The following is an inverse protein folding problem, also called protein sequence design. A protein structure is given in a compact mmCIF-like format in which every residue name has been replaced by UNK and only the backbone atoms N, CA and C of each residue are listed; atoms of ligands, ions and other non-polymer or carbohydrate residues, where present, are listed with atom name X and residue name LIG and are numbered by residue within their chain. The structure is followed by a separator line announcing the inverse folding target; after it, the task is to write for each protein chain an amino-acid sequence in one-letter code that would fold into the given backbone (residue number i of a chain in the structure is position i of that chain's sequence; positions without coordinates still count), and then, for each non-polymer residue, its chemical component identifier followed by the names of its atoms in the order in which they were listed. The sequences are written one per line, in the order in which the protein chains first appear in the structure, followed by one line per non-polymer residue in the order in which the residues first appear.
data_IF_494544954789
#
_entry.id   IF_494544954789
#
_cell.length_a   1.000
_cell.length_b   1.000
_cell.length_c   1.000
_cell.angle_alpha   90.00
_cell.angle_beta   90.00
_cell.angle_gamma   90.00
#
_symmetry.space_group_name_H-M   'P 1'
#
loop_
_entity.id
_entity.type
_entity.pdbx_description
1 polymer ?
#
# COMPACT_ATOMS: atom_id res chain seq x y z
N UNK A 1 -20.68 15.48 0.43
CA UNK A 1 -20.94 13.98 1.50
C UNK A 1 -19.46 14.28 2.00
N UNK A 2 -18.73 14.18 2.95
CA UNK A 2 -17.55 14.77 3.55
C UNK A 2 -16.95 13.22 3.78
N UNK A 3 -15.66 13.52 3.99
CA UNK A 3 -14.78 12.21 4.25
C UNK A 3 -15.19 11.34 5.11
N UNK A 4 -15.48 11.48 6.30
CA UNK A 4 -15.99 11.09 7.34
C UNK A 4 -16.25 9.45 7.33
N UNK A 5 -17.04 9.18 6.64
CA UNK A 5 -17.31 7.74 6.32
C UNK A 5 -16.43 6.89 5.61
N UNK A 6 -15.14 7.53 5.04
CA UNK A 6 -14.59 6.51 4.34
C UNK A 6 -13.35 6.54 5.38
N UNK A 7 -12.97 7.70 6.01
CA UNK A 7 -12.12 7.62 7.09
C UNK A 7 -12.69 6.44 8.33
N UNK A 8 -13.90 6.66 8.65
CA UNK A 8 -14.46 5.28 9.45
C UNK A 8 -14.21 4.00 8.46
N UNK A 9 -14.38 4.18 7.50
CA UNK A 9 -14.34 2.69 6.46
C UNK A 9 -12.82 2.35 6.53
N UNK A 10 -11.99 2.85 6.38
CA UNK A 10 -10.86 2.73 6.65
C UNK A 10 -10.24 2.23 7.95
N UNK A 11 -10.77 2.79 8.95
CA UNK A 11 -9.99 2.04 10.38
C UNK A 11 -10.60 1.08 10.22
N UNK A 12 -11.98 0.92 10.07
CA UNK A 12 -12.85 -1.03 10.01
C UNK A 12 -12.34 -1.62 9.40
N UNK A 13 -11.28 -1.43 8.29
CA UNK A 13 -10.75 -2.11 7.13
C UNK A 13 -9.40 -2.37 7.59
N UNK A 14 -8.87 -1.45 8.78
CA UNK A 14 -7.75 -2.21 9.56
C UNK A 14 -8.30 -3.33 10.49
N UNK A 15 -9.14 -2.58 11.30
CA UNK A 15 -9.43 -3.81 12.14
C UNK A 15 -10.05 -5.09 11.78
N UNK A 16 -10.44 -5.41 10.90
CA UNK A 16 -11.63 -6.51 10.15
C UNK A 16 -10.20 -7.28 9.54
N UNK A 17 -9.19 -6.60 8.89
CA UNK A 17 -7.92 -7.24 8.32
C UNK A 17 -7.00 -7.50 9.09
N UNK A 18 -7.36 -6.86 10.84
CA UNK A 18 -5.93 -7.45 11.73
C UNK A 18 -4.58 -6.64 11.41
N UNK A 19 -4.89 -5.90 10.62
CA UNK A 19 -3.81 -4.68 10.28
C UNK A 19 -3.68 -4.12 11.59
N UNK A 20 -4.76 -3.30 12.52
CA UNK A 20 -4.55 -2.50 13.59
C UNK A 20 -5.68 -3.39 14.54
N UNK A 21 -5.62 -3.33 15.90
CA UNK A 21 -6.20 -3.37 16.72
C UNK A 21 -7.83 -2.80 17.17
N UNK A 22 -9.02 -2.87 17.34
CA UNK A 22 -9.74 -2.26 18.10
C UNK A 22 -9.56 -0.72 18.98
N UNK A 23 -8.66 -1.51 20.00
CA UNK A 23 -8.05 -0.64 20.94
C UNK A 23 -7.01 0.73 20.22
N UNK A 24 -6.68 0.75 19.27
CA UNK A 24 -5.93 1.60 17.95
C UNK A 24 -7.01 2.47 17.36
N UNK A 25 -8.27 2.15 17.31
CA UNK A 25 -9.20 2.95 16.43
C UNK A 25 -9.14 4.41 16.33
N UNK A 26 -9.40 4.98 17.72
CA UNK A 26 -8.94 6.56 18.05
C UNK A 26 -7.87 6.99 17.17
N UNK A 27 -6.52 6.07 17.67
CA UNK A 27 -5.29 6.61 17.43
C UNK A 27 -5.22 6.74 15.90
N UNK A 28 -5.59 5.77 14.90
CA UNK A 28 -5.84 5.85 13.76
C UNK A 28 -6.69 6.74 12.90
N UNK A 29 -7.82 6.81 14.11
CA UNK A 29 -8.78 8.18 12.92
C UNK A 29 -8.08 9.22 12.97
N UNK A 30 -7.24 9.64 14.12
CA UNK A 30 -6.91 10.68 14.54
C UNK A 30 -5.54 10.90 13.53
N UNK A 31 -4.80 9.71 13.16
CA UNK A 31 -3.72 10.08 12.13
C UNK A 31 -4.50 10.14 10.69
N UNK A 32 -5.18 9.95 10.06
CA UNK A 32 -5.97 9.91 9.17
C UNK A 32 -6.50 11.40 9.03
N UNK A 33 -6.91 11.98 9.72
CA UNK A 33 -7.28 13.41 10.23
C UNK A 33 -6.23 14.07 9.57
N UNK A 34 -4.81 13.72 10.27
CA UNK A 34 -3.87 14.57 10.23
C UNK A 34 -3.56 14.95 8.82
N UNK A 35 -3.60 13.58 8.40
CA UNK A 35 -2.84 13.46 7.04
C UNK A 35 -4.18 13.92 5.90
N UNK A 36 -4.94 13.85 6.17
CA UNK A 36 -6.50 14.58 5.17
C UNK A 36 -6.87 16.15 5.51
N UNK A 37 -5.80 16.80 6.43
CA UNK A 37 -6.09 17.97 6.96
C UNK A 37 -7.11 18.87 7.41
N UNK A 38 -7.90 17.74 8.30
CA UNK A 38 -9.23 17.61 9.36
C UNK A 38 -9.02 18.18 10.34
N UNK A 39 -9.49 18.67 11.17
CA UNK A 39 -9.52 19.26 12.59
C UNK A 39 -10.46 18.84 13.73
N UNK A 40 -11.90 18.44 12.45
CA UNK A 40 -13.04 17.63 13.11
C UNK A 40 -13.26 16.57 12.54
N UNK A 41 -14.28 15.75 13.41
CA UNK A 41 -14.17 14.35 13.15
C UNK A 41 -15.89 14.31 13.73
N UNK A 42 -17.17 13.92 12.79
CA UNK A 42 -17.98 14.19 13.45
C UNK A 42 -18.77 12.04 13.53
N UNK A 43 -18.43 11.11 13.99
CA UNK A 43 -18.70 9.65 14.23
C UNK A 43 -20.02 9.50 14.05
N UNK A 44 -21.09 10.68 13.73
CA UNK A 44 -22.56 9.85 14.15
C UNK A 44 -22.62 10.27 12.66
N UNK A 45 -22.11 11.30 11.92
CA UNK A 45 -22.12 11.25 10.42
C UNK A 45 -21.46 10.30 9.19
N UNK A 46 -20.97 9.16 10.51
CA UNK A 46 -20.35 8.24 10.00
C UNK A 46 -21.27 6.80 9.68
N UNK A 47 -22.66 7.03 9.64
CA UNK A 47 -23.34 6.35 10.16
C UNK A 47 -24.01 5.51 8.58
N UNK A 48 -23.15 5.94 7.35
CA UNK A 48 -23.71 5.31 6.17
C UNK A 48 -22.39 4.14 6.02
N UNK A 49 -23.38 3.20 6.33
CA UNK A 49 -22.74 1.96 5.76
C UNK A 49 -21.70 1.50 4.04
N UNK A 50 -20.81 2.15 3.98
CA UNK A 50 -20.16 1.41 2.65
C UNK A 50 -20.63 0.20 2.51
N UNK A 51 -21.66 -0.29 1.87
CA UNK A 51 -22.23 -1.30 1.40
C UNK A 51 -20.88 -2.20 1.33
N UNK A 52 -20.94 -3.20 1.62
CA UNK A 52 -19.49 -4.10 1.88
C UNK A 52 -19.68 -4.50 -0.13
N UNK A 53 -18.98 -3.84 -0.70
CA UNK A 53 -18.64 -4.55 -2.17
C UNK A 53 -17.88 -6.00 -2.66
N UNK A 54 -18.18 -7.15 -1.36
CA UNK A 54 -17.17 -7.69 -1.17
C UNK A 54 -15.95 -8.22 -0.91
N UNK A 55 -15.58 -9.23 -0.53
CA UNK A 55 -13.87 -9.26 0.19
C UNK A 55 -12.76 -9.24 -1.18
N UNK A 56 -13.20 -8.60 -2.11
CA UNK A 56 -12.44 -8.21 -3.29
C UNK A 56 -11.71 -6.89 -3.13
N UNK A 57 -10.69 -6.85 -3.66
CA UNK A 57 -9.66 -5.43 -3.52
C UNK A 57 -10.79 -4.24 -3.88
N UNK A 58 -11.50 -4.31 -4.44
CA UNK A 58 -12.60 -3.11 -4.79
C UNK A 58 -13.35 -2.53 -3.82
N UNK A 59 -12.76 -2.53 -2.80
CA UNK A 59 -13.31 -1.89 -1.17
C UNK A 59 -12.44 -1.43 -0.86
N UNK A 60 -11.32 -1.98 -1.15
CA UNK A 60 -10.21 -0.70 -0.27
C UNK A 60 -9.88 -0.03 -1.33
N UNK A 61 -10.06 -0.16 -2.70
CA UNK A 61 -9.72 0.91 -3.92
C UNK A 61 -11.05 2.05 -3.87
N UNK A 62 -12.19 1.56 -3.36
CA UNK A 62 -13.44 2.74 -2.90
C UNK A 62 -13.08 3.73 -2.20
N UNK A 63 -12.80 2.83 -1.48
CA UNK A 63 -12.12 3.66 0.49
C UNK A 63 -11.00 4.74 0.01
N UNK A 64 -10.24 4.47 -0.06
CA UNK A 64 -8.75 5.30 -0.58
C UNK A 64 -9.09 6.22 -1.91
N UNK A 65 -9.96 5.84 -2.87
CA UNK A 65 -10.05 6.30 -3.69
C UNK A 65 -11.30 7.62 -3.79
N UNK A 66 -12.27 7.31 -2.47
CA UNK A 66 -12.92 8.44 -1.73
C UNK A 66 -12.15 9.48 -0.98
N UNK A 67 -11.43 8.82 0.07
CA UNK A 67 -10.43 9.62 0.77
C UNK A 67 -9.36 10.97 -0.09
N UNK A 68 -9.21 10.15 -1.49
CA UNK A 68 -8.28 11.12 -2.01
C UNK A 68 -8.99 11.94 -2.69
N UNK A 69 -9.64 11.62 -3.72
CA UNK A 69 -10.78 12.30 -4.20
C UNK A 69 -11.30 13.73 -3.39
N UNK A 70 -11.84 13.52 -2.15
CA UNK A 70 -11.55 15.00 -0.94
C UNK A 70 -10.79 15.02 -0.58
N UNK A 71 -9.33 15.02 -0.62
CA UNK A 71 -8.07 15.68 -0.42
C UNK A 71 -8.06 16.33 -1.75
N UNK A 72 -8.07 15.66 -2.93
CA UNK A 72 -7.85 16.63 -4.18
C UNK A 72 -8.57 17.73 -4.16
N UNK A 73 -10.02 17.69 -4.34
CA UNK A 73 -10.87 18.83 -3.87
C UNK A 73 -10.68 19.68 -3.03
N UNK A 74 -10.13 19.48 -2.46
CA UNK A 74 -10.56 20.59 -0.55
C UNK A 74 -8.67 21.30 -1.13
N UNK A 75 -7.53 21.11 -1.95
CA UNK A 75 -6.30 20.82 -2.40
C UNK A 75 -5.14 20.50 -1.26
N UNK A 76 -5.76 19.66 -0.56
CA UNK A 76 -4.62 18.87 0.50
C UNK A 76 -3.49 18.08 -0.72
N UNK A 77 -3.83 17.56 -1.64
CA UNK A 77 -3.07 16.70 -2.41
C UNK A 77 -3.28 17.25 -4.12
N UNK A 78 -2.53 17.05 -4.92
CA UNK A 78 -2.72 17.22 -6.59
C UNK A 78 -3.36 16.20 -6.90
N UNK A 79 -4.33 16.56 -7.98
CA UNK A 79 -5.01 15.72 -8.93
C UNK A 79 -3.97 15.10 -10.02
N UNK A 80 -3.29 14.10 -10.04
CA UNK A 80 -2.04 13.65 -10.84
C UNK A 80 -1.81 12.33 -10.55
N UNK A 81 -1.32 11.22 -11.19
CA UNK A 81 -1.73 10.05 -10.76
C UNK A 81 -0.66 9.37 -9.79
N UNK A 82 1.03 10.31 -9.68
CA UNK A 82 1.86 10.12 -8.57
C UNK A 82 1.04 10.68 -7.61
N UNK A 83 1.34 11.90 -7.59
CA UNK A 83 0.27 12.62 -6.14
C UNK A 83 -0.94 11.57 -5.59
N UNK A 84 -1.57 11.09 -5.98
CA UNK A 84 -2.83 10.26 -5.76
C UNK A 84 -1.89 8.70 -5.27
N UNK A 85 -1.09 7.75 -5.68
CA UNK A 85 -0.65 7.33 -5.35
C UNK A 85 0.59 7.40 -4.37
N UNK A 86 1.27 8.80 -3.73
CA UNK A 86 1.88 9.17 -2.48
C UNK A 86 1.06 9.42 -1.66
N UNK A 87 -0.51 9.85 -1.92
CA UNK A 87 -1.01 10.05 -0.62
C UNK A 87 -1.79 9.27 -0.55
N UNK A 88 -2.90 8.14 -1.04
CA UNK A 88 -2.99 6.86 -0.67
C UNK A 88 -1.79 6.05 0.26
N UNK A 89 -0.74 5.85 -0.43
CA UNK A 89 0.06 5.40 0.37
C UNK A 89 0.36 6.04 2.03
N UNK A 90 0.41 7.46 2.08
CA UNK A 90 0.59 7.82 3.31
C UNK A 90 -0.51 7.33 4.51
N UNK A 91 -2.00 7.75 3.98
CA UNK A 91 -3.26 7.43 3.96
C UNK A 91 -3.36 5.31 4.95
N UNK A 92 -2.62 5.05 3.84
CA UNK A 92 -2.67 2.84 3.92
C UNK A 92 -1.36 3.41 5.55
N UNK A 93 -0.35 4.03 5.98
CA UNK A 93 0.61 3.55 6.72
C UNK A 93 -0.18 4.36 7.98
N UNK A 94 -1.35 5.05 8.03
CA UNK A 94 -2.22 5.70 10.21
C UNK A 94 -2.49 4.12 9.67
N UNK A 95 -2.69 3.31 9.12
CA UNK A 95 -3.18 1.29 9.35
C UNK A 95 -2.47 0.72 9.39
N UNK A 96 -1.21 0.54 8.98
CA UNK A 96 0.15 -0.52 8.78
C UNK A 96 0.54 0.02 10.49
N UNK A 97 1.10 -1.15 10.89
CA UNK A 97 1.21 -1.65 12.14
C UNK A 97 2.77 -1.27 11.65
N UNK A 98 4.19 -0.99 13.14
CA UNK A 98 4.78 -0.83 13.07
C UNK A 98 5.98 -2.08 12.65
N UNK A 99 7.53 -2.27 11.98
CA UNK A 99 8.16 -2.66 11.39
C UNK A 99 8.20 -3.99 12.77
N UNK A 100 8.97 -3.64 13.67
CA UNK A 100 8.91 -4.36 14.88
C UNK A 100 7.86 -5.16 15.09
N UNK A 101 6.25 -5.27 15.39
CA UNK A 101 5.21 -5.89 15.46
C UNK A 101 5.37 -7.04 14.46
N UNK A 102 5.41 -6.67 13.32
CA UNK A 102 5.24 -7.16 12.01
C UNK A 102 6.75 -8.46 11.54
N UNK A 103 7.56 -8.27 11.95
CA UNK A 103 8.65 -8.88 12.36
C UNK A 103 8.60 -10.12 13.29
N UNK A 104 8.70 -9.65 14.49
CA UNK A 104 7.87 -10.70 15.67
C UNK A 104 7.01 -11.34 15.39
N UNK A 105 5.97 -11.06 14.53
CA UNK A 105 4.55 -11.73 13.89
C UNK A 105 4.98 -12.79 13.09
N UNK A 106 5.92 -12.50 12.00
CA UNK A 106 6.66 -13.14 11.29
C UNK A 106 7.56 -14.57 11.75
N UNK A 107 8.29 -13.68 12.64
CA UNK A 107 8.97 -14.81 13.07
C UNK A 107 8.38 -16.18 13.94
N UNK A 108 7.17 -15.33 14.80
CA UNK A 108 6.69 -16.12 15.82
C UNK A 108 5.92 -17.63 14.42
N UNK A 109 5.44 -17.01 13.31
CA UNK A 109 4.81 -18.10 11.85
C UNK A 109 5.60 -19.12 11.49
N UNK A 110 6.95 -18.25 11.75
CA UNK A 110 7.94 -19.21 10.62
C UNK A 110 8.86 -20.20 11.81
N UNK A 111 8.49 -19.84 13.00
CA UNK A 111 8.75 -20.77 13.69
C UNK A 111 7.92 -22.11 13.74
N UNK A 112 6.72 -21.56 13.79
CA UNK A 112 6.23 -22.79 13.52
C UNK A 112 5.90 -23.81 11.94
N UNK A 113 6.16 -22.63 10.95
CA UNK A 113 5.72 -23.08 9.47
C UNK A 113 6.60 -21.68 8.99
N UNK A 114 7.11 -22.51 7.93
CA UNK A 114 7.93 -21.28 6.76
C UNK A 114 6.73 -20.96 6.01
N UNK A 115 5.46 -21.97 5.66
CA UNK A 115 5.04 -21.55 4.68
C UNK A 115 3.58 -20.74 5.04
N UNK A 116 3.28 -20.40 6.76
CA UNK A 116 2.41 -20.09 7.00
C UNK A 116 2.77 -18.50 7.68
N UNK A 117 4.10 -18.45 7.80
CA UNK A 117 4.92 -16.94 7.70
C UNK A 117 4.68 -16.29 6.78
N UNK A 118 4.90 -16.81 5.58
CA UNK A 118 5.47 -16.61 4.00
C UNK A 118 3.63 -16.41 3.49
N UNK A 119 2.59 -16.78 3.73
CA UNK A 119 1.39 -16.83 2.86
C UNK A 119 0.67 -15.64 4.18
N UNK A 120 0.61 -15.61 5.85
CA UNK A 120 0.54 -14.63 6.65
C UNK A 120 1.15 -12.95 5.75
N UNK A 121 2.56 -12.97 5.32
CA UNK A 121 3.43 -11.93 4.58
C UNK A 121 2.85 -11.44 3.61
N UNK A 122 2.33 -12.32 2.96
CA UNK A 122 1.77 -12.27 1.39
C UNK A 122 0.50 -11.29 1.86
N UNK A 123 0.00 -11.65 2.34
CA UNK A 123 -1.75 -11.34 2.58
C UNK A 123 -1.53 -10.09 3.27
N UNK A 124 -0.71 -9.66 4.04
CA UNK A 124 0.13 -8.37 5.01
C UNK A 124 -0.01 -7.78 3.67
N UNK A 125 0.60 -8.14 2.91
CA UNK A 125 1.44 -6.87 2.10
C UNK A 125 0.34 -6.56 1.23
N UNK A 126 -0.86 -7.53 0.61
CA UNK A 126 -1.78 -7.25 0.26
C UNK A 126 -3.24 -6.11 0.61
N UNK A 127 -3.11 -6.49 1.97
CA UNK A 127 -3.68 -5.55 2.89
C UNK A 127 -3.60 -4.04 3.21
N UNK A 128 -1.89 -4.13 3.16
CA UNK A 128 -1.55 -2.95 3.29
C UNK A 128 -1.66 -1.91 2.22
N UNK A 129 -2.41 -2.33 1.20
CA UNK A 129 -2.35 -1.81 -0.68
C UNK A 129 -0.77 -2.02 -0.72
N UNK A 130 0.19 -2.39 -0.51
CA UNK A 130 1.48 -2.80 -1.26
C UNK A 130 1.55 -3.43 -2.25
N UNK A 131 0.59 -4.98 -2.34
CA UNK A 131 0.34 -5.24 -3.79
C UNK A 131 -0.94 -4.50 -3.88
N UNK A 132 -1.40 -3.84 -5.14
CA UNK A 132 -2.21 -3.08 -5.26
C UNK A 132 -3.16 -4.23 -6.27
N UNK A 133 -3.89 -5.00 -5.57
CA UNK A 133 -4.84 -6.01 -6.00
C UNK A 133 -5.61 -5.84 -7.46
N UNK A 134 -6.24 -4.87 -6.82
CA UNK A 134 -7.42 -4.09 -7.61
C UNK A 134 -6.43 -3.46 -9.17
N UNK A 135 -4.84 -3.41 -9.41
CA UNK A 135 -4.60 -3.07 -10.98
C UNK A 135 -3.74 -4.24 -10.95
N UNK A 136 -3.32 -5.43 -10.25
CA UNK A 136 -2.87 -6.59 -10.93
C UNK A 136 -4.18 -7.66 -11.31
N UNK A 137 -5.33 -7.63 -10.99
CA UNK A 137 -6.32 -7.79 -11.75
C UNK A 137 -6.70 -7.42 -13.14
N UNK A 138 -6.07 -6.70 -13.89
CA UNK A 138 -6.29 -6.26 -15.04
C UNK A 138 -5.18 -6.62 -16.06
N UNK A 139 -3.51 -7.22 -15.12
CA UNK A 139 -2.98 -8.00 -16.29
C UNK A 139 -3.29 -9.06 -16.70
N UNK A 140 -2.74 -8.86 -18.14
CA UNK A 140 -3.04 -9.95 -19.38
C UNK A 140 -1.88 -10.81 -19.28
N UNK A 141 -2.38 -12.22 -19.19
CA UNK A 141 -2.06 -13.11 -19.10
C UNK A 141 -1.97 -14.73 -19.81
N UNK A 142 -1.42 -15.36 -20.97
CA UNK A 142 -2.10 -16.26 -21.93
C UNK A 142 0.03 -16.76 -21.61
N UNK A 143 -0.84 -18.24 -22.03
CA UNK A 143 0.06 -19.58 -21.72
C UNK A 143 0.56 -19.70 -23.51
N UNK A 144 1.49 -20.10 -24.15
CA UNK A 144 1.83 -20.80 -25.34
C UNK A 144 2.53 -21.87 -25.73
N UNK A 145 2.27 -23.11 -25.79
CA UNK A 145 2.86 -23.98 -25.78
C UNK A 145 4.32 -24.12 -26.76
N UNK A 146 6.02 -23.97 -26.07
CA UNK A 146 7.13 -24.52 -27.20
C UNK A 146 7.70 -25.71 -27.08
N UNK A 147 8.37 -25.73 -27.91
CA UNK A 147 9.46 -27.09 -27.58
C UNK A 147 10.24 -27.07 -26.35
N UNK A 148 10.39 -25.85 -25.35
CA UNK A 148 10.57 -26.29 -24.11
C UNK A 148 9.66 -26.38 -22.87
N UNK A 149 8.72 -26.66 -23.84
CA UNK A 149 7.58 -25.99 -22.48
C UNK A 149 6.69 -25.36 -22.70
N UNK A 150 5.57 -25.30 -21.53
CA UNK A 150 4.91 -23.36 -21.73
C UNK A 150 5.65 -22.47 -21.59
N UNK A 151 5.46 -21.82 -22.47
CA UNK A 151 5.74 -20.18 -22.05
C UNK A 151 4.91 -19.49 -21.50
N UNK A 152 4.84 -19.08 -20.29
CA UNK A 152 3.77 -17.86 -19.73
C UNK A 152 4.41 -16.05 -20.22
N UNK A 153 3.76 -15.64 -20.58
CA UNK A 153 3.53 -14.27 -21.00
C UNK A 153 2.74 -13.85 -20.37
N UNK A 154 3.38 -12.31 -19.82
CA UNK A 154 2.34 -11.34 -19.03
C UNK A 154 2.53 -10.27 -19.73
N UNK A 155 1.19 -9.29 -19.66
CA UNK A 155 1.80 -7.40 -19.75
C UNK A 155 1.06 -7.34 -18.50
N UNK A 156 1.99 -6.45 -17.99
CA UNK A 156 1.60 -6.17 -16.38
C UNK A 156 1.41 -4.27 -16.60
N UNK A 157 -0.22 -4.16 -16.44
CA UNK A 157 -0.66 -2.90 -16.96
C UNK A 157 -1.12 -2.73 -14.88
N UNK A 158 -0.59 -3.24 -13.91
CA UNK A 158 -0.07 -2.37 -12.79
C UNK A 158 0.88 -1.48 -12.64
N UNK A 159 2.08 -1.58 -13.62
CA UNK A 159 2.61 -0.34 -13.41
C UNK A 159 2.41 1.25 -14.43
N UNK A 160 1.88 2.09 -13.66
CA UNK A 160 1.69 2.90 -14.03
C UNK A 160 2.82 3.94 -15.29
N UNK A 161 2.32 3.93 -16.34
CA UNK A 161 3.06 4.99 -17.65
C UNK A 161 3.17 6.32 -16.73
N UNK A 162 4.21 6.88 -17.13
CA UNK A 162 4.68 8.08 -16.61
C UNK A 162 4.64 9.39 -17.47
N UNK A 163 3.56 9.78 -17.18
CA UNK A 163 3.22 11.18 -18.01
C UNK A 163 4.30 11.84 -18.60
N UNK A 164 4.56 12.24 -19.79
CA UNK A 164 5.50 13.18 -20.62
C UNK A 164 5.89 14.19 -19.71
N UNK A 165 4.94 14.66 -18.87
CA UNK A 165 5.09 16.34 -18.34
C UNK A 165 5.61 15.47 -16.60
N UNK A 166 5.13 14.83 -16.13
CA UNK A 166 5.92 14.02 -15.17
C UNK A 166 7.10 13.63 -15.24
N UNK A 167 7.49 13.10 -16.20
CA UNK A 167 8.90 13.07 -16.48
C UNK A 167 10.04 14.44 -16.90
N UNK A 168 9.22 15.22 -17.59
CA UNK A 168 10.44 16.89 -17.63
C UNK A 168 10.02 17.35 -16.37
N UNK A 169 9.31 17.09 -15.27
CA UNK A 169 9.26 17.73 -13.92
C UNK A 169 10.51 16.87 -12.89
N UNK A 170 9.93 15.63 -13.04
CA UNK A 170 11.25 15.04 -12.56
C UNK A 170 12.73 15.32 -12.90
N UNK A 171 12.91 15.48 -14.13
CA UNK A 171 14.21 15.99 -14.49
C UNK A 171 14.93 17.31 -13.71
N UNK A 172 13.64 17.96 -13.45
CA UNK A 172 14.39 19.55 -12.99
C UNK A 172 14.45 19.22 -11.36
N UNK A 173 13.68 18.49 -11.23
CA UNK A 173 13.63 18.02 -9.54
C UNK A 173 15.28 18.22 -8.69
N UNK A 174 15.33 18.47 -7.58
CA UNK A 174 16.59 18.27 -6.95
C UNK A 174 17.17 16.61 -6.62
N UNK A 175 18.05 16.33 -7.25
CA UNK A 175 18.55 14.87 -7.11
C UNK A 175 18.94 14.84 -5.53
N UNK A 176 18.08 14.31 -4.77
CA UNK A 176 17.69 13.42 -3.55
C UNK A 176 19.09 11.74 -3.50
N UNK A 177 19.82 11.54 -2.96
CA UNK A 177 20.44 10.39 -2.61
C UNK A 177 20.09 9.76 -2.00
N UNK A 178 18.54 9.66 -1.31
CA UNK A 178 18.40 8.92 -0.04
C UNK A 178 17.00 8.99 -0.76
N UNK A 179 16.18 7.38 -0.83
CA UNK A 179 16.86 6.09 -0.52
C UNK A 179 17.72 6.22 -1.58
N UNK A 180 18.80 5.25 -1.39
CA UNK A 180 19.97 5.03 -2.83
C UNK A 180 19.40 4.05 -3.96
N UNK A 181 18.53 3.55 -3.82
CA UNK A 181 17.65 2.67 -4.70
C UNK A 181 16.36 2.66 -4.58
N UNK A 182 15.61 1.95 -5.31
CA UNK A 182 14.01 1.87 -5.11
C UNK A 182 14.10 0.65 -4.39
N UNK A 183 14.73 -0.03 -4.24
CA UNK A 183 14.38 -1.64 -3.27
C UNK A 183 15.15 -1.54 -2.01
N UNK A 184 15.99 -0.53 -1.75
CA UNK A 184 17.12 -0.44 -0.62
C UNK A 184 15.73 -0.49 0.48
N UNK A 185 16.83 -1.11 2.02
CA UNK A 185 16.08 -1.16 3.12
C UNK A 185 15.16 0.00 3.36
N UNK A 186 15.78 1.04 3.32
CA UNK A 186 15.58 2.68 3.35
C UNK A 186 14.65 3.43 2.91
N UNK A 187 14.07 2.57 2.10
CA UNK A 187 12.38 2.43 1.97
C UNK A 187 11.35 2.46 2.67
N UNK A 188 11.51 1.56 3.61
CA UNK A 188 10.86 1.04 4.50
C UNK A 188 10.04 2.42 5.16
N UNK A 189 9.07 2.74 5.19
CA UNK A 189 8.30 3.95 5.82
C UNK A 189 8.69 5.18 4.99
N UNK A 190 9.25 5.42 3.90
CA UNK A 190 9.12 6.16 2.96
C UNK A 190 8.12 7.07 2.24
N UNK A 191 8.24 8.56 2.59
CA UNK A 191 7.15 9.05 1.46
C UNK A 191 7.24 9.24 0.51
N UNK A 192 7.96 8.89 -0.35
CA UNK A 192 8.56 8.71 -1.71
C UNK A 192 8.79 10.21 -2.09
N UNK A 193 8.63 10.36 -3.51
CA UNK A 193 8.34 12.05 -4.13
C UNK A 193 7.82 11.62 -5.55
N UNK A 194 7.88 13.12 -6.41
CA UNK A 194 7.49 12.57 -7.77
C UNK A 194 8.49 11.75 -8.72
N UNK A 195 9.66 11.66 -8.12
CA UNK A 195 10.69 10.42 -9.14
C UNK A 195 10.78 9.10 -8.42
N UNK A 196 10.18 8.76 -7.00
CA UNK A 196 10.67 7.66 -6.57
C UNK A 196 9.25 7.46 -5.35
N UNK A 197 9.11 5.79 -5.41
CA UNK A 197 7.63 5.82 -5.30
C UNK A 197 7.52 5.70 -3.56
N UNK A 198 6.35 5.90 -3.22
CA UNK A 198 6.35 5.93 -1.51
C UNK A 198 6.37 4.28 -1.33
N UNK A 199 6.23 3.99 -0.51
CA UNK A 199 7.02 2.95 0.83
C UNK A 199 6.39 3.06 2.18
N UNK A 200 5.88 3.83 2.47
CA UNK A 200 5.21 4.17 3.87
C UNK A 200 4.32 2.83 4.72
N UNK A 201 3.59 2.30 3.78
CA UNK A 201 2.80 1.10 3.90
C UNK A 201 3.14 -0.39 3.80
N UNK A 202 4.87 -0.13 3.42
CA UNK A 202 5.21 -1.42 3.28
C UNK A 202 6.73 -1.59 4.65
N UNK A 203 6.80 -3.00 4.83
CA UNK A 203 7.57 -3.49 5.83
C UNK A 203 8.13 -4.38 5.61
N UNK A 204 10.02 -4.75 5.47
CA UNK A 204 10.69 -5.66 5.18
C UNK A 204 10.74 -6.53 6.46
N UNK A 205 11.14 -7.87 6.30
CA UNK A 205 11.51 -9.25 6.69
C UNK A 205 13.38 -8.94 6.76
N UNK A 206 14.21 -8.71 7.71
CA UNK A 206 15.43 -9.07 7.55
C UNK A 206 15.63 -10.65 7.67
N UNK A 207 16.62 -10.93 6.96
CA UNK A 207 16.58 -12.82 6.66
C UNK A 207 18.48 -12.57 6.49
N UNK A 208 19.31 -13.44 7.06
CA UNK A 208 20.43 -14.17 6.98
C UNK A 208 20.36 -15.10 6.25
N UNK A 209 21.43 -14.72 4.74
CA UNK A 209 21.54 -15.89 3.54
C UNK A 209 23.52 -15.99 3.40
N UNK A 210 23.65 -17.08 3.69
CA UNK A 210 25.10 -17.66 3.68
C UNK A 210 25.94 -16.34 4.54
N UNK A 211 25.39 -15.86 6.07
CA UNK A 211 26.20 -15.16 6.71
C UNK A 211 26.19 -13.73 6.41
N UNK A 212 25.37 -13.25 5.06
CA UNK A 212 25.15 -12.18 4.94
C UNK A 212 23.49 -11.58 4.92
N UNK A 213 23.49 -10.31 5.21
CA UNK A 213 22.16 -9.45 5.68
C UNK A 213 21.71 -9.03 4.56
N UNK A 214 20.52 -9.81 4.26
CA UNK A 214 19.63 -9.61 3.34
C UNK A 214 17.76 -9.18 3.53
N UNK A 215 17.32 -8.66 3.09
CA UNK A 215 15.68 -8.32 3.55
C UNK A 215 14.77 -9.26 2.16
N UNK A 216 13.58 -9.76 3.44
CA UNK A 216 12.84 -10.32 2.16
C UNK A 216 11.78 -8.93 2.09
N UNK A 217 10.79 -8.98 0.95
CA UNK A 217 9.97 -8.43 0.52
C UNK A 217 9.13 -9.14 -1.05
N UNK A 218 7.58 -8.78 -1.28
CA UNK A 218 7.05 -9.68 -1.99
C UNK A 218 7.13 -7.86 -3.51
N UNK A 219 7.66 -8.61 -4.68
CA UNK A 219 7.78 -7.60 -5.47
C UNK A 219 5.84 -6.69 -5.28
N UNK A 220 5.88 -5.44 -5.49
CA UNK A 220 4.56 -5.15 -6.27
C UNK A 220 3.37 -4.86 -6.90
N UNK A 221 4.12 -5.86 -8.35
CA UNK A 221 4.16 -6.25 -9.66
C UNK A 221 4.12 -7.62 -9.21
N UNK A 222 4.42 -8.61 -8.18
CA UNK A 222 3.76 -9.81 -8.54
C UNK A 222 4.68 -10.75 -9.53
N UNK A 223 6.09 -10.75 -9.55
CA UNK A 223 7.01 -11.28 -10.16
C UNK A 223 7.26 -11.94 -8.69
N UNK A 224 6.93 -13.31 -8.89
CA UNK A 224 7.47 -14.03 -8.40
C UNK A 224 6.86 -15.59 -8.55
#
# INVERSE_FOLDING_TARGET
MGAEKYIKALVDYGIRTGLIDEGERIYSTNLILDVMDLDEYDITQSAVEIRSYSASGDELESILKGLVDDAVSRGVTQDDTVSRDLFDTRLMNCITPRPSYVRKRFEELYASSPIQATDWYYKFSCDTDYIRRYRIKKDVKWTTATPYGDLDITINLSKPEKDPKAIAAAKNAPQSAYPKCQLCAENEGYRGRMNHPARENHRIIPIELAGEEFFLQYSPYVYY
#
